data_IF_236413586535
#
_entry.id   IF_236413586535
#
_cell.length_a   1.000
_cell.length_b   1.000
_cell.length_c   1.000
_cell.angle_alpha   90.00
_cell.angle_beta   90.00
_cell.angle_gamma   90.00
#
_symmetry.space_group_name_H-M   'P 1'
#
loop_
_entity.id
_entity.type
_entity.pdbx_description
1 polymer ?
#
# COMPACT_ATOMS: atom_id res chain seq x y z
N UNK A 1 17.29 -16.78 0.87
CA UNK A 1 15.47 -17.32 0.16
C UNK A 1 15.39 -17.89 -0.97
N UNK A 2 16.03 -17.32 -1.96
CA UNK A 2 15.36 -17.22 -3.35
C UNK A 2 16.50 -18.60 -3.60
N UNK A 3 17.73 -19.42 -3.32
CA UNK A 3 17.96 -20.33 -3.91
C UNK A 3 17.19 -21.42 -3.55
N UNK A 4 16.44 -21.09 -2.39
CA UNK A 4 15.68 -22.42 -1.64
C UNK A 4 13.83 -22.35 -2.31
N UNK A 5 13.94 -21.35 -3.15
CA UNK A 5 12.47 -20.96 -4.01
C UNK A 5 13.15 -21.33 -5.03
N UNK A 6 14.32 -21.51 -5.74
CA UNK A 6 15.01 -22.03 -7.36
C UNK A 6 14.94 -23.55 -7.63
N UNK A 7 14.96 -23.88 -6.00
CA UNK A 7 15.25 -25.29 -6.24
C UNK A 7 13.62 -25.88 -5.72
N UNK A 8 12.68 -25.37 -5.67
CA UNK A 8 11.20 -25.99 -5.11
C UNK A 8 11.04 -26.15 -3.29
N UNK A 9 12.56 -26.25 -2.84
CA UNK A 9 12.27 -26.29 -1.07
C UNK A 9 11.31 -24.71 -0.59
N UNK A 10 9.94 -24.58 -0.57
CA UNK A 10 9.21 -23.46 -0.17
C UNK A 10 8.80 -24.36 1.15
N UNK A 11 8.49 -23.42 1.77
CA UNK A 11 7.44 -23.49 3.29
C UNK A 11 6.07 -23.93 2.91
N UNK A 12 5.12 -25.40 3.63
CA UNK A 12 4.37 -25.10 3.43
C UNK A 12 3.67 -24.96 4.90
N UNK A 13 2.18 -25.01 4.27
CA UNK A 13 1.34 -24.58 5.76
C UNK A 13 1.69 -25.03 6.93
N UNK A 14 2.14 -26.04 7.16
CA UNK A 14 2.77 -26.57 8.40
C UNK A 14 4.31 -26.99 8.74
N UNK A 15 5.01 -27.03 7.92
CA UNK A 15 6.40 -27.34 7.53
C UNK A 15 7.23 -25.68 7.14
N UNK A 16 8.26 -25.64 8.45
CA UNK A 16 9.42 -24.88 7.62
C UNK A 16 10.99 -25.47 8.04
N UNK A 17 11.38 -26.53 7.68
CA UNK A 17 12.55 -26.75 8.18
C UNK A 17 13.83 -25.99 7.47
N UNK A 18 13.73 -25.13 6.70
CA UNK A 18 15.00 -24.09 6.91
C UNK A 18 14.47 -22.68 7.37
N UNK A 19 13.42 -22.96 8.48
CA UNK A 19 13.30 -21.30 8.82
C UNK A 19 12.94 -20.35 7.95
N UNK A 20 12.31 -20.24 6.96
CA UNK A 20 12.41 -19.28 5.47
C UNK A 20 11.61 -17.98 5.60
N UNK A 21 10.55 -18.63 6.82
CA UNK A 21 9.13 -17.45 7.36
C UNK A 21 9.93 -16.54 8.32
N UNK A 22 11.08 -17.07 9.35
CA UNK A 22 11.90 -16.36 10.15
C UNK A 22 12.76 -15.35 9.20
N UNK A 23 13.08 -15.80 8.58
CA UNK A 23 13.98 -15.27 7.58
C UNK A 23 13.80 -14.20 6.72
N UNK A 24 12.47 -14.09 6.13
CA UNK A 24 11.93 -13.12 6.01
C UNK A 24 11.55 -12.08 6.34
N UNK A 25 10.73 -12.26 7.84
CA UNK A 25 10.39 -11.36 8.73
C UNK A 25 11.55 -10.76 9.26
N UNK A 26 13.19 -11.44 9.61
CA UNK A 26 14.02 -10.46 9.94
C UNK A 26 14.84 -9.64 8.76
N UNK A 27 14.58 -10.23 7.21
CA UNK A 27 14.97 -9.35 5.91
C UNK A 27 13.99 -7.71 6.49
N UNK A 28 12.88 -8.31 6.20
CA UNK A 28 11.21 -7.19 6.37
C UNK A 28 11.23 -5.98 7.51
N UNK A 29 12.10 -6.74 9.18
CA UNK A 29 12.48 -6.11 10.13
C UNK A 29 13.90 -5.06 9.64
N UNK A 30 14.69 -5.60 8.79
CA UNK A 30 16.27 -4.95 8.40
C UNK A 30 16.07 -3.83 8.06
N UNK A 31 14.93 -4.00 6.73
CA UNK A 31 14.31 -2.80 6.12
C UNK A 31 13.60 -1.73 6.30
N UNK A 32 13.13 -2.40 7.48
CA UNK A 32 11.69 -0.91 8.63
C UNK A 32 12.69 -0.32 9.23
N UNK A 33 13.74 -1.01 10.21
CA UNK A 33 14.42 -0.66 11.39
C UNK A 33 15.56 0.18 10.87
N UNK A 34 15.81 0.10 9.50
CA UNK A 34 16.62 1.04 8.81
C UNK A 34 16.24 2.04 7.82
N UNK A 35 15.11 1.80 7.53
CA UNK A 35 14.00 2.69 6.81
C UNK A 35 14.87 2.84 5.61
N UNK A 36 15.25 1.46 4.92
CA UNK A 36 15.99 1.04 3.29
C UNK A 36 14.70 1.56 2.76
N UNK A 37 14.82 2.11 1.54
CA UNK A 37 13.68 2.56 0.32
C UNK A 37 14.19 1.93 -0.75
N UNK A 38 14.56 0.30 -0.40
CA UNK A 38 14.47 -0.44 -1.37
C UNK A 38 13.55 -1.56 -1.99
N UNK A 39 14.01 -1.71 -3.37
CA UNK A 39 12.61 -2.15 -4.59
C UNK A 39 12.66 -3.70 -3.73
N UNK A 40 12.06 -4.41 -3.11
CA UNK A 40 11.93 -6.18 -3.68
C UNK A 40 12.30 -6.63 -4.81
N UNK A 41 11.52 -6.41 -5.56
CA UNK A 41 11.89 -6.43 -6.77
C UNK A 41 13.48 -6.94 -7.57
N UNK A 42 14.18 -5.50 -7.16
CA UNK A 42 15.34 -5.52 -7.61
C UNK A 42 16.45 -6.24 -7.30
N UNK A 43 15.82 -6.41 -5.82
CA UNK A 43 16.82 -7.55 -4.68
C UNK A 43 16.74 -9.00 -5.30
N UNK A 44 15.33 -9.65 -5.76
CA UNK A 44 14.77 -11.01 -6.06
C UNK A 44 14.84 -11.20 -7.77
N UNK A 45 15.04 -10.17 -8.61
CA UNK A 45 15.40 -10.19 -9.94
C UNK A 45 17.44 -10.33 -9.41
N UNK A 46 17.60 -9.59 -9.20
CA UNK A 46 19.10 -9.63 -8.82
C UNK A 46 19.69 -11.01 -8.63
N UNK A 47 18.90 -11.73 -7.11
CA UNK A 47 19.44 -13.07 -6.71
C UNK A 47 19.14 -13.81 -8.26
N UNK A 48 18.09 -14.28 -8.84
CA UNK A 48 17.37 -14.71 -9.47
C UNK A 48 18.72 -15.11 -10.71
N UNK A 49 18.51 -13.90 -11.56
CA UNK A 49 20.29 -14.17 -12.13
C UNK A 49 21.07 -14.86 -11.74
N UNK A 50 21.61 -14.30 -10.70
CA UNK A 50 22.67 -14.84 -9.86
C UNK A 50 22.53 -16.86 -9.71
N UNK A 51 21.46 -17.02 -9.53
CA UNK A 51 21.09 -18.34 -9.34
C UNK A 51 20.95 -19.35 -10.74
N UNK A 52 21.02 -18.06 -11.71
CA UNK A 52 20.13 -18.86 -12.98
C UNK A 52 22.15 -18.99 -13.99
N UNK A 53 23.36 -18.21 -13.36
CA UNK A 53 24.47 -18.83 -13.76
C UNK A 53 25.10 -19.78 -13.01
N UNK A 54 24.23 -20.43 -11.70
CA UNK A 54 24.57 -21.90 -11.45
C UNK A 54 24.07 -23.10 -12.15
N UNK A 55 23.98 -22.74 -13.44
CA UNK A 55 23.00 -24.17 -14.30
C UNK A 55 21.67 -24.45 -13.57
N UNK A 56 21.23 -24.00 -12.33
CA UNK A 56 19.86 -24.43 -12.13
C UNK A 56 18.47 -24.41 -13.33
N UNK A 57 17.84 -25.30 -13.52
CA UNK A 57 16.70 -24.95 -13.98
C UNK A 57 15.44 -24.54 -13.17
N UNK A 58 15.21 -23.41 -13.65
CA UNK A 58 13.93 -23.08 -12.91
C UNK A 58 13.30 -21.84 -13.74
N UNK A 59 11.87 -21.68 -13.34
CA UNK A 59 11.15 -20.36 -14.36
C UNK A 59 11.15 -19.11 -13.21
N UNK A 60 12.09 -18.22 -13.73
CA UNK A 60 12.23 -16.86 -12.65
C UNK A 60 11.39 -16.08 -12.75
N UNK A 61 9.91 -15.99 -13.67
CA UNK A 61 8.84 -15.69 -13.12
C UNK A 61 7.72 -16.25 -12.16
N UNK A 62 8.16 -17.45 -11.98
CA UNK A 62 7.48 -18.25 -11.49
C UNK A 62 7.96 -18.02 -9.53
N UNK A 63 9.52 -18.18 -9.77
CA UNK A 63 9.86 -17.88 -8.34
C UNK A 63 9.68 -16.49 -7.92
N UNK A 64 9.93 -15.51 -8.59
CA UNK A 64 9.31 -13.96 -8.76
C UNK A 64 7.95 -14.02 -7.84
N UNK A 65 7.21 -14.76 -8.38
CA UNK A 65 5.87 -14.35 -7.91
C UNK A 65 5.35 -15.02 -6.92
N UNK A 66 6.02 -16.29 -6.36
CA UNK A 66 6.18 -16.54 -5.41
C UNK A 66 6.63 -16.26 -4.15
N UNK A 67 8.14 -15.75 -4.44
CA UNK A 67 8.65 -14.52 -3.55
C UNK A 67 7.95 -13.49 -2.77
N UNK A 68 7.35 -12.82 -4.02
CA UNK A 68 6.49 -11.64 -3.81
C UNK A 68 5.46 -12.44 -2.66
N UNK A 69 4.58 -12.98 -3.41
CA UNK A 69 3.38 -13.72 -2.53
C UNK A 69 3.89 -14.17 -1.07
N UNK A 70 4.73 -14.78 -0.91
CA UNK A 70 5.95 -15.10 0.78
C UNK A 70 6.12 -13.61 1.63
N UNK A 71 6.46 -12.86 0.63
CA UNK A 71 6.80 -11.22 1.64
C UNK A 71 5.47 -10.73 2.11
N UNK A 72 4.66 -10.94 0.90
CA UNK A 72 3.72 -9.98 1.49
C UNK A 72 2.97 -10.83 2.49
N UNK A 73 2.67 -11.75 2.40
CA UNK A 73 2.13 -12.68 3.41
C UNK A 73 2.85 -12.46 5.31
N UNK A 74 3.94 -12.37 4.77
CA UNK A 74 4.57 -12.44 6.29
C UNK A 74 5.12 -10.66 6.54
N UNK A 75 4.60 -9.78 5.68
CA UNK A 75 4.54 -8.23 5.78
C UNK A 75 3.13 -7.95 6.62
N UNK A 76 2.53 -8.73 6.27
CA UNK A 76 0.70 -8.57 6.86
C UNK A 76 0.84 -9.04 7.94
N UNK A 77 1.81 -10.35 8.53
CA UNK A 77 1.97 -10.86 9.52
C UNK A 77 2.84 -10.05 10.68
N UNK A 78 3.68 -9.20 9.82
CA UNK A 78 4.32 -8.25 11.09
C UNK A 78 3.71 -7.49 11.52
N UNK A 79 3.29 -6.23 10.45
CA UNK A 79 2.08 -5.37 10.59
C UNK A 79 1.37 -5.91 11.88
N UNK A 80 0.30 -6.93 12.05
CA UNK A 80 -0.42 -7.39 12.70
C UNK A 80 -0.51 -7.76 14.27
N UNK A 81 1.76 -8.15 14.08
CA UNK A 81 2.08 -8.44 15.49
C UNK A 81 2.14 -6.75 16.25
N UNK A 82 2.67 -6.00 15.25
CA UNK A 82 2.65 -4.57 15.40
C UNK A 82 1.41 -3.72 15.59
N UNK A 83 0.30 -4.44 15.64
CA UNK A 83 -1.16 -4.53 16.41
C UNK A 83 -2.05 -3.11 15.07
N UNK A 84 -1.27 -3.35 13.67
CA UNK A 84 -2.22 -2.46 12.52
C UNK A 84 -3.25 -2.91 12.47
N UNK A 85 -4.10 -2.35 12.44
CA UNK A 85 -5.67 -3.01 11.79
C UNK A 85 -5.52 -3.53 10.37
N UNK A 86 -6.72 -4.63 10.34
CA UNK A 86 -6.56 -5.68 9.11
C UNK A 86 -6.84 -4.19 7.61
N UNK A 87 -7.79 -3.85 7.84
CA UNK A 87 -8.06 -3.17 6.81
C UNK A 87 -7.09 -2.01 6.37
N UNK A 88 -6.49 -1.54 7.48
CA UNK A 88 -5.15 -0.78 6.92
C UNK A 88 -4.47 -1.25 6.79
N UNK A 89 -3.76 -2.61 6.73
CA UNK A 89 -2.83 -3.72 6.31
C UNK A 89 -3.29 -3.54 4.69
N UNK A 90 -4.36 -4.21 4.51
CA UNK A 90 -5.05 -4.30 3.26
C UNK A 90 -4.80 -3.48 2.25
N UNK A 91 -5.60 -2.27 2.77
CA UNK A 91 -5.57 -0.66 1.91
C UNK A 91 -3.94 -0.28 1.46
N UNK A 92 -2.96 -0.63 2.32
CA UNK A 92 -1.99 -0.08 2.37
C UNK A 92 -0.83 -0.82 1.53
N UNK A 93 -0.97 -1.92 1.02
CA UNK A 93 -0.55 -2.92 0.13
C UNK A 93 -1.03 -3.15 -1.13
N UNK A 94 -2.32 -2.60 -1.45
CA UNK A 94 -2.81 -2.71 -2.04
C UNK A 94 -2.50 -1.47 -3.07
N UNK A 95 -2.70 -0.22 -2.51
CA UNK A 95 -2.08 1.03 -2.46
C UNK A 95 -0.79 1.31 -3.53
N UNK A 96 0.21 0.18 -3.11
CA UNK A 96 1.66 0.32 -3.65
C UNK A 96 2.20 -0.87 -4.33
N UNK A 97 2.89 -0.97 -5.63
CA UNK A 97 3.44 -2.13 -5.87
C UNK A 97 4.14 -2.72 -4.53
N UNK A 98 3.66 -4.21 -3.89
CA UNK A 98 3.93 -5.07 -3.19
C UNK A 98 5.83 -4.97 -2.37
N UNK A 99 6.52 -4.71 -3.68
CA UNK A 99 7.77 -3.84 -3.62
C UNK A 99 8.41 -2.89 -2.71
N UNK A 100 7.28 -1.95 -1.97
CA UNK A 100 8.15 -0.81 -1.28
C UNK A 100 7.91 -1.29 0.38
N UNK A 101 9.19 -2.07 1.04
CA UNK A 101 7.77 -2.98 2.18
C UNK A 101 8.16 -1.36 3.13
N UNK A 102 9.07 -0.68 3.23
CA UNK A 102 9.00 0.07 4.42
C UNK A 102 8.20 1.26 4.12
N UNK A 103 7.91 1.58 2.89
CA UNK A 103 6.34 2.57 2.53
C UNK A 103 5.67 1.87 2.43
N UNK A 104 4.88 0.52 2.63
CA UNK A 104 3.77 0.43 3.11
C UNK A 104 3.90 0.21 4.44
N UNK A 105 4.79 -0.15 4.70
CA UNK A 105 4.73 -0.27 6.52
C UNK A 105 4.52 0.89 6.76
N UNK A 106 5.32 1.75 6.57
CA UNK A 106 5.24 3.59 7.45
C UNK A 106 3.55 3.71 6.98
N UNK A 107 3.43 4.01 5.80
CA UNK A 107 2.10 4.45 5.64
C UNK A 107 0.68 3.64 6.68
N UNK A 108 0.79 2.30 6.55
CA UNK A 108 0.14 1.62 7.53
C UNK A 108 0.12 2.50 8.72
N UNK A 109 1.71 2.36 9.30
CA UNK A 109 1.48 2.81 10.73
C UNK A 109 1.11 3.99 10.90
N UNK A 110 1.18 5.16 9.97
CA UNK A 110 0.72 6.66 10.02
C UNK A 110 -1.10 6.68 9.67
N UNK A 111 -1.15 5.40 9.32
CA UNK A 111 -2.64 6.02 8.81
C UNK A 111 -3.57 5.04 9.99
N UNK A 112 -3.00 3.83 10.50
CA UNK A 112 -3.52 3.25 11.92
C UNK A 112 -4.03 4.36 13.10
N UNK A 113 -2.50 5.12 13.21
CA UNK A 113 -2.33 6.16 14.08
C UNK A 113 -3.38 7.79 14.04
N UNK A 114 -3.71 7.66 12.81
CA UNK A 114 -4.78 8.34 12.56
C UNK A 114 -6.46 8.33 12.33
N UNK A 115 -6.59 6.78 12.31
CA UNK A 115 -7.89 6.20 12.10
C UNK A 115 -8.34 6.37 13.62
N UNK A 116 -7.44 6.33 14.89
CA UNK A 116 -7.81 6.26 16.15
C UNK A 116 -8.11 7.79 16.87
N UNK A 117 -7.62 8.80 15.54
CA UNK A 117 -7.84 10.18 16.19
C UNK A 117 -9.25 10.66 15.57
N UNK A 118 -9.94 11.39 16.22
CA UNK A 118 -11.53 11.57 15.96
C UNK A 118 -11.16 12.67 14.80
N UNK A 119 -10.15 13.15 13.65
CA UNK A 119 -10.22 13.69 12.54
C UNK A 119 -9.91 12.53 12.11
N UNK A 120 -9.01 11.21 11.72
CA UNK A 120 -9.50 10.17 11.12
C UNK A 120 -11.13 9.55 10.95
N UNK A 121 -11.44 9.16 12.27
CA UNK A 121 -13.18 9.02 12.29
C UNK A 121 -14.11 9.63 11.41
N UNK A 122 -13.53 11.22 11.14
CA UNK A 122 -14.76 12.21 10.60
C UNK A 122 -14.25 12.05 9.04
N UNK A 123 -13.24 11.94 8.54
CA UNK A 123 -12.90 12.10 7.35
C UNK A 123 -13.34 10.60 6.79
N UNK A 124 -13.41 9.47 7.64
CA UNK A 124 -13.81 8.13 6.88
C UNK A 124 -15.67 8.48 6.87
N UNK A 125 -15.83 8.75 7.81
CA UNK A 125 -17.48 8.99 7.84
C UNK A 125 -17.75 9.91 6.66
N UNK A 126 -17.10 11.02 7.14
CA UNK A 126 -17.56 11.69 5.82
C UNK A 126 -17.42 11.34 4.51
N UNK A 127 -16.23 10.76 4.23
CA UNK A 127 -16.07 10.06 2.43
C UNK A 127 -17.12 8.99 2.59
N UNK A 128 -17.29 8.09 3.26
CA UNK A 128 -18.69 7.18 3.67
C UNK A 128 -19.98 7.30 2.75
N UNK A 129 -20.55 9.05 3.71
CA UNK A 129 -21.73 9.40 3.67
C UNK A 129 -21.80 9.93 1.48
N UNK A 130 -20.48 11.00 1.61
CA UNK A 130 -20.13 11.28 -0.01
C UNK A 130 -20.24 9.91 -1.30
N UNK A 131 -19.63 9.01 -0.28
CA UNK A 131 -19.72 7.70 -1.49
C UNK A 131 -21.21 6.98 -1.74
N UNK A 132 -21.76 6.90 -0.72
CA UNK A 132 -23.18 6.14 -0.74
C UNK A 132 -23.75 7.63 -1.76
N UNK A 133 -23.87 8.69 -1.25
CA UNK A 133 -24.93 9.65 -2.42
C UNK A 133 -24.53 9.48 -3.39
N UNK A 134 -23.46 9.55 -3.89
CA UNK A 134 -22.99 9.11 -5.44
C UNK A 134 -23.51 8.11 -6.05
N UNK A 135 -23.16 7.28 -5.40
CA UNK A 135 -23.87 5.51 -5.56
C UNK A 135 -24.73 5.40 -5.77
N UNK A 136 -25.98 6.32 -4.87
CA UNK A 136 -26.96 6.01 -5.10
C UNK A 136 -27.96 7.23 -6.06
N UNK A 137 -27.23 8.11 -6.50
CA UNK A 137 -27.33 8.84 -7.48
C UNK A 137 -27.22 8.40 -8.94
N UNK A 138 -25.87 7.70 -9.06
CA UNK A 138 -25.55 6.88 -10.08
C UNK A 138 -26.76 5.91 -10.52
N UNK A 139 -26.70 4.92 -9.46
CA UNK A 139 -28.38 4.05 -9.79
C UNK A 139 -29.65 4.36 -9.90
N UNK A 140 -29.94 5.39 -9.68
CA UNK A 140 -31.20 6.07 -9.38
C UNK A 140 -31.18 6.37 -11.34
N UNK A 141 -30.18 6.99 -11.31
CA UNK A 141 -30.44 8.76 -12.50
C UNK A 141 -29.40 8.16 -13.65
N UNK A 142 -28.77 6.85 -14.01
CA UNK A 142 -27.79 5.98 -14.58
C UNK A 142 -27.05 7.54 -15.46
N UNK A 143 -26.41 8.40 -14.35
CA UNK A 143 -25.68 9.44 -14.50
C UNK A 143 -24.05 9.13 -14.59
N UNK A 144 -23.23 9.29 -16.38
CA UNK A 144 -22.43 9.13 -16.21
C UNK A 144 -21.59 10.01 -15.65
N UNK A 145 -20.84 9.91 -15.08
CA UNK A 145 -19.17 10.59 -14.04
C UNK A 145 -18.76 11.59 -15.34
N UNK A 146 -19.20 12.39 -14.86
CA UNK A 146 -17.68 14.16 -15.77
C UNK A 146 -16.63 13.72 -15.04
N UNK A 147 -16.00 13.68 -15.61
CA UNK A 147 -14.53 13.99 -14.88
C UNK A 147 -13.88 15.53 -14.64
N UNK A 148 -14.64 16.19 -15.15
CA UNK A 148 -14.68 17.65 -15.53
C UNK A 148 -16.16 18.17 -14.26
N UNK A 149 -15.83 19.66 -13.37
CA UNK A 149 -16.39 19.97 -12.60
C UNK A 149 -16.59 21.73 -13.15
N UNK A 150 -17.88 21.89 -13.54
CA UNK A 150 -18.56 23.20 -13.89
C UNK A 150 -18.49 24.09 -12.89
N UNK A 151 -17.58 25.23 -12.02
CA UNK A 151 -17.74 26.11 -11.03
C UNK A 151 -18.94 26.99 -11.67
N UNK A 152 -19.59 27.07 -12.63
CA UNK A 152 -20.37 28.19 -13.46
C UNK A 152 -22.10 27.23 -12.45
N UNK A 153 -21.76 26.04 -12.31
CA UNK A 153 -23.32 25.32 -11.71
C UNK A 153 -23.57 25.49 -10.05
N UNK A 154 -22.38 25.86 -9.41
CA UNK A 154 -22.56 25.65 -8.15
C UNK A 154 -23.47 26.77 -7.89
N UNK A 155 -24.90 26.10 -6.58
CA UNK A 155 -26.10 27.33 -5.87
C UNK A 155 -25.47 27.48 -4.89
N UNK A 156 -24.43 27.36 -4.11
CA UNK A 156 -24.09 27.94 -2.93
C UNK A 156 -22.53 28.02 -2.91
N UNK A 157 -22.50 28.44 -1.42
CA UNK A 157 -21.34 29.09 -0.68
C UNK A 157 -20.32 28.08 -0.70
N UNK A 158 -21.28 27.15 0.10
CA UNK A 158 -20.32 25.51 0.62
C UNK A 158 -19.41 24.82 -0.73
N UNK A 159 -20.07 24.51 -1.92
CA UNK A 159 -19.88 24.12 -3.08
C UNK A 159 -18.39 24.71 -3.58
N UNK A 160 -18.33 26.17 -3.17
CA UNK A 160 -17.54 26.76 -4.15
C UNK A 160 -16.62 27.03 -3.07
N UNK A 161 -16.38 26.58 -1.85
CA UNK A 161 -15.17 26.60 -0.31
C UNK A 161 -14.87 25.21 -0.58
N UNK A 162 -15.86 24.35 -0.82
CA UNK A 162 -15.17 22.63 -1.36
C UNK A 162 -14.67 22.61 -2.47
N UNK A 163 -14.82 23.17 -3.15
CA UNK A 163 -13.96 23.42 -4.85
C UNK A 163 -12.61 23.88 -4.45
N UNK A 164 -12.93 24.92 -3.91
CA UNK A 164 -11.40 25.76 -3.57
C UNK A 164 -10.67 24.48 -2.71
N UNK A 165 -10.77 24.00 -1.80
CA UNK A 165 -10.12 23.09 -1.01
C UNK A 165 -9.74 22.08 -1.65
N UNK A 166 -10.75 21.60 -2.64
CA UNK A 166 -9.99 20.42 -3.30
C UNK A 166 -9.06 20.77 -4.79
N UNK A 167 -9.33 22.28 -4.80
CA UNK A 167 -7.90 22.85 -6.20
C UNK A 167 -6.57 22.73 -4.95
N UNK A 168 -6.48 23.41 -3.96
CA UNK A 168 -5.53 23.61 -3.12
C UNK A 168 -4.66 22.07 -2.78
N UNK A 169 -5.70 21.52 -2.23
CA UNK A 169 -4.88 19.66 -2.02
C UNK A 169 -4.41 19.33 -3.03
N UNK A 170 -5.22 19.37 -4.51
CA UNK A 170 -4.33 18.46 -5.74
C UNK A 170 -3.16 19.29 -6.04
N UNK A 171 -3.15 20.86 -6.06
CA UNK A 171 -1.82 21.51 -6.20
C UNK A 171 -0.75 20.80 -5.39
N UNK A 172 -1.08 20.89 -4.07
CA UNK A 172 -0.69 20.64 -2.98
C UNK A 172 0.12 18.89 -3.39
N UNK A 173 -0.78 18.34 -3.26
CA UNK A 173 0.01 16.80 -3.79
C UNK A 173 1.05 16.98 -5.32
N UNK A 174 0.75 17.97 -6.12
CA UNK A 174 1.32 17.82 -7.16
C UNK A 174 2.41 18.71 -7.07
N UNK A 175 2.74 19.01 -6.12
CA UNK A 175 4.00 19.85 -5.47
C UNK A 175 4.63 18.97 -4.99
N UNK A 176 4.41 17.62 -4.41
CA UNK A 176 5.22 17.24 -3.48
C UNK A 176 6.04 16.05 -4.11
N UNK A 177 5.66 15.97 -5.30
CA UNK A 177 6.45 15.10 -6.13
C UNK A 177 6.49 13.71 -5.97
N UNK A 178 7.75 12.90 -5.66
CA UNK A 178 7.89 11.85 -5.68
C UNK A 178 8.36 11.34 -4.25
N UNK A 179 8.47 12.29 -3.38
CA UNK A 179 8.93 12.33 -2.40
C UNK A 179 7.23 12.52 -1.05
N UNK A 180 6.83 11.31 -0.84
CA UNK A 180 5.74 11.13 -0.36
C UNK A 180 5.94 11.03 1.10
N UNK A 181 6.10 12.43 1.70
CA UNK A 181 5.72 13.12 3.20
C UNK A 181 4.38 12.52 3.51
N UNK A 182 3.88 11.01 3.95
CA UNK A 182 2.57 10.43 4.68
C UNK A 182 2.36 11.36 5.28
N UNK A 183 2.95 11.77 6.06
CA UNK A 183 2.69 12.52 7.25
C UNK A 183 1.99 14.17 7.19
N UNK A 184 2.77 14.68 6.33
CA UNK A 184 2.18 16.25 5.95
C UNK A 184 1.24 15.89 5.07
N UNK A 185 1.15 14.36 4.30
CA UNK A 185 0.13 14.47 3.59
C UNK A 185 -1.50 14.18 4.19
N UNK A 186 -1.40 13.55 5.02
CA UNK A 186 -2.49 13.42 5.97
C UNK A 186 -3.12 14.56 7.14
N UNK A 187 -1.91 15.12 7.48
CA UNK A 187 -1.97 17.03 8.31
C UNK A 187 -2.82 18.02 7.16
N UNK A 188 -2.53 17.88 5.76
CA UNK A 188 -3.37 18.60 5.11
C UNK A 188 -4.98 18.61 4.32
N UNK A 189 -5.10 17.25 4.78
CA UNK A 189 -6.59 16.07 4.85
C UNK A 189 -7.14 16.28 5.84
N UNK A 190 -6.68 16.41 6.87
CA UNK A 190 -7.48 16.66 8.49
C UNK A 190 -7.72 18.06 8.76
#
# INVERSE_FOLDING_TARGET
>A
LVGFFTINLKPSSSKDPFALRRSAIGLIRLIIENKLEIKLKDLINYSCVLFAEQDLDFDIKTVQQDLFNFFSERLKFYMKEKKVRSDIIECSINSYSADQIYKIYNKAFILNKLIDKNIGQDVIFSYKRASNILLNEISKNKIELENSTDPGLFKNDFEKKLYKKIQDIRKYFTSLGSREDCKKTLEVLA
#
